data_IF_581115427241
#
_entry.id   IF_581115427241
#
_cell.length_a   1.000
_cell.length_b   1.000
_cell.length_c   1.000
_cell.angle_alpha   90.00
_cell.angle_beta   90.00
_cell.angle_gamma   90.00
#
_symmetry.space_group_name_H-M   'P 1'
#
loop_
_entity.id
_entity.type
_entity.pdbx_description
1 polymer ?
#
# COMPACT_ATOMS: atom_id res chain seq x y z
N UNK A 1 15.42 83.73 -11.22
CA UNK A 1 15.31 82.97 -9.63
C UNK A 1 15.06 81.70 -9.12
N UNK A 2 16.81 80.91 -8.59
CA UNK A 2 16.65 79.36 -8.03
C UNK A 2 15.67 78.06 -7.78
N UNK A 3 15.91 77.57 -8.97
CA UNK A 3 15.93 76.01 -8.23
C UNK A 3 14.52 75.49 -7.62
N UNK A 4 14.41 74.59 -7.98
CA UNK A 4 13.86 72.95 -7.41
C UNK A 4 14.12 72.28 -8.44
N UNK A 5 15.09 70.82 -7.83
CA UNK A 5 15.70 69.85 -8.82
C UNK A 5 14.82 68.98 -7.64
N UNK A 6 14.27 68.07 -7.89
CA UNK A 6 14.10 66.74 -7.51
C UNK A 6 13.90 65.66 -8.83
N UNK A 7 14.76 64.75 -8.29
CA UNK A 7 14.65 63.31 -9.35
C UNK A 7 13.80 62.21 -9.53
N UNK A 8 14.15 61.76 -10.29
CA UNK A 8 13.94 60.41 -10.63
C UNK A 8 13.75 59.22 -9.71
N UNK A 9 12.85 58.03 -9.79
CA UNK A 9 13.15 57.15 -9.18
C UNK A 9 11.76 55.99 -10.15
N UNK A 10 12.53 55.44 -10.98
CA UNK A 10 11.53 54.19 -11.40
C UNK A 10 11.29 53.30 -10.22
N UNK A 11 10.66 52.72 -9.59
CA UNK A 11 10.51 51.44 -8.94
C UNK A 11 10.40 50.45 -9.81
N UNK A 12 10.99 50.00 -10.19
CA UNK A 12 10.68 48.25 -10.79
C UNK A 12 9.88 47.27 -9.96
N UNK A 13 9.02 46.95 -9.56
CA UNK A 13 8.19 46.07 -9.06
C UNK A 13 8.30 44.83 -9.95
N UNK A 14 9.47 44.17 -9.58
CA UNK A 14 9.49 42.19 -10.18
C UNK A 14 8.71 42.27 -8.82
N UNK A 15 7.67 41.73 -9.51
CA UNK A 15 6.50 40.79 -8.22
C UNK A 15 7.14 39.34 -8.88
N UNK A 16 8.28 38.83 -7.70
CA UNK A 16 8.56 37.60 -7.82
C UNK A 16 7.79 36.55 -7.73
N UNK A 17 7.37 36.01 -8.60
CA UNK A 17 7.08 34.38 -9.05
C UNK A 17 7.38 33.59 -7.86
N UNK A 18 7.03 33.54 -7.02
CA UNK A 18 7.05 32.40 -5.52
C UNK A 18 6.30 31.23 -6.13
N UNK A 19 6.61 30.68 -6.71
CA UNK A 19 5.84 29.80 -6.87
C UNK A 19 5.56 28.44 -5.55
N UNK A 20 4.67 29.10 -4.70
CA UNK A 20 4.59 28.60 -3.70
C UNK A 20 4.49 26.74 -4.16
N UNK A 21 5.92 26.09 -3.37
CA UNK A 21 5.49 25.07 -3.20
C UNK A 21 4.81 24.63 -1.69
N UNK A 22 3.76 24.48 -2.25
CA UNK A 22 2.59 23.66 -1.66
C UNK A 22 3.34 22.85 -0.47
N UNK A 23 3.47 22.63 0.29
CA UNK A 23 3.75 21.41 1.11
C UNK A 23 2.90 19.89 0.41
N UNK A 24 3.56 18.98 -0.50
CA UNK A 24 2.44 17.95 -0.38
C UNK A 24 2.58 17.20 1.34
N UNK A 25 0.99 17.72 1.62
CA UNK A 25 0.90 17.00 3.17
C UNK A 25 1.25 15.98 2.64
N UNK A 26 2.16 14.71 3.47
CA UNK A 26 2.40 13.31 2.68
C UNK A 26 0.83 12.63 3.26
N UNK A 27 0.25 12.01 2.03
CA UNK A 27 -0.98 11.80 2.08
C UNK A 27 -0.89 10.32 3.20
N UNK A 28 -2.09 11.26 4.19
CA UNK A 28 -2.11 10.23 5.27
C UNK A 28 -2.52 9.02 4.69
N UNK A 29 -2.42 8.03 4.64
CA UNK A 29 -3.05 6.54 4.17
C UNK A 29 -3.53 5.98 5.80
N UNK A 30 -4.83 5.69 5.80
CA UNK A 30 -4.77 5.02 6.73
C UNK A 30 -4.20 3.85 7.85
N UNK A 31 -4.34 4.75 9.51
CA UNK A 31 -3.86 3.90 10.68
C UNK A 31 -3.70 2.19 10.53
N UNK A 32 -2.34 1.79 10.54
CA UNK A 32 -2.90 0.35 10.67
C UNK A 32 -3.99 -0.11 11.76
N UNK A 33 -5.07 -1.01 10.84
CA UNK A 33 -6.35 -1.84 12.27
C UNK A 33 -6.01 -3.25 12.46
N UNK A 34 -5.76 -3.65 13.53
CA UNK A 34 -5.94 -4.69 14.14
C UNK A 34 -6.58 -5.42 13.75
N UNK A 35 -6.94 -6.66 12.81
CA UNK A 35 -8.35 -6.89 12.59
C UNK A 35 -8.53 -8.86 13.97
N UNK A 36 -6.87 -9.20 14.58
CA UNK A 36 -7.16 -10.00 15.07
C UNK A 36 -5.64 -10.92 15.32
N UNK A 37 -5.52 -11.94 15.80
CA UNK A 37 -4.32 -12.55 16.27
C UNK A 37 -4.48 -13.81 15.34
N UNK A 38 -3.75 -15.01 15.43
CA UNK A 38 -3.26 -16.09 15.08
C UNK A 38 -5.34 -17.01 14.69
N UNK A 39 -5.44 -17.21 13.70
CA UNK A 39 -6.69 -18.21 13.63
C UNK A 39 -6.30 -19.61 13.95
N UNK A 40 -7.77 -19.85 14.71
CA UNK A 40 -7.41 -21.55 15.19
C UNK A 40 -7.30 -22.46 13.81
N UNK A 41 -6.75 -23.16 13.78
CA UNK A 41 -6.26 -24.24 12.87
C UNK A 41 -5.28 -24.00 11.57
N UNK A 42 -4.64 -22.37 12.12
CA UNK A 42 -3.16 -22.07 11.12
C UNK A 42 -2.17 -22.15 11.93
N UNK A 43 -1.11 -22.70 10.58
CA UNK A 43 -0.06 -22.57 11.26
C UNK A 43 0.64 -21.28 12.22
N UNK A 44 1.92 -21.54 12.95
CA UNK A 44 2.46 -19.82 13.50
C UNK A 44 2.68 -18.91 12.32
N UNK A 45 3.59 -19.76 11.12
CA UNK A 45 3.65 -18.60 9.91
C UNK A 45 2.01 -18.75 9.16
N UNK A 46 1.27 -17.82 9.74
CA UNK A 46 -0.09 -17.51 8.82
C UNK A 46 -0.45 -16.35 7.76
N UNK A 47 0.45 -16.41 7.32
CA UNK A 47 0.04 -15.46 6.18
C UNK A 47 -0.67 -16.10 5.21
N UNK A 48 -0.47 -17.54 4.19
CA UNK A 48 -1.00 -17.84 3.54
C UNK A 48 -2.40 -18.25 4.08
N UNK A 49 -2.66 -19.36 5.42
CA UNK A 49 -3.53 -19.74 5.93
C UNK A 49 -4.79 -18.40 6.12
N UNK A 50 -4.23 -17.29 6.42
CA UNK A 50 -5.17 -16.20 6.53
C UNK A 50 -5.63 -15.41 5.04
N UNK A 51 -4.96 -15.52 4.54
CA UNK A 51 -5.24 -15.17 2.84
C UNK A 51 -5.98 -16.12 2.82
N UNK A 52 -6.08 -17.54 2.41
CA UNK A 52 -6.78 -18.33 2.12
C UNK A 52 -8.11 -18.23 2.94
N UNK A 53 -8.09 -18.15 4.18
CA UNK A 53 -9.76 -17.66 4.76
C UNK A 53 -10.35 -16.45 4.40
N UNK A 54 -9.63 -15.39 4.35
CA UNK A 54 -9.93 -14.35 3.61
C UNK A 54 -10.96 -14.35 2.52
N UNK A 55 -9.73 -14.77 1.50
CA UNK A 55 -10.20 -14.99 -0.03
C UNK A 55 -11.19 -16.00 -0.36
N UNK A 56 -11.45 -17.22 0.18
CA UNK A 56 -12.29 -18.95 -0.01
C UNK A 56 -13.08 -19.32 1.20
N UNK A 57 -13.22 -18.32 2.43
CA UNK A 57 -13.59 -18.76 3.46
C UNK A 57 -12.98 -19.84 4.24
N UNK A 58 -11.92 -21.02 3.84
CA UNK A 58 -11.64 -21.75 4.41
C UNK A 58 -10.54 -22.10 4.33
N UNK A 59 -9.64 -22.79 5.30
CA UNK A 59 -8.46 -23.23 5.27
C UNK A 59 -8.00 -23.54 4.10
N UNK A 60 -6.89 -23.73 3.38
CA UNK A 60 -6.51 -24.56 1.94
C UNK A 60 -5.12 -25.26 2.71
N UNK A 61 -4.60 -26.25 3.20
CA UNK A 61 -3.24 -26.45 3.81
C UNK A 61 -2.36 -26.23 2.74
N UNK A 62 -2.51 -26.50 1.31
CA UNK A 62 -1.59 -26.15 0.51
C UNK A 62 -1.29 -24.95 0.11
N UNK A 63 -2.02 -24.28 0.59
CA UNK A 63 -1.50 -22.61 0.05
C UNK A 63 -1.66 -22.20 1.71
N UNK A 64 -1.04 -22.63 2.76
CA UNK A 64 -0.64 -22.58 4.12
C UNK A 64 1.38 -21.39 3.72
N UNK A 65 1.65 -22.56 2.76
CA UNK A 65 2.82 -21.89 2.47
C UNK A 65 2.91 -20.60 1.55
N UNK A 66 3.18 -19.52 1.73
CA UNK A 66 3.21 -18.32 0.68
C UNK A 66 3.79 -18.72 -0.75
N UNK A 67 5.07 -19.35 -0.58
CA UNK A 67 6.06 -19.53 -1.57
C UNK A 67 4.82 -21.11 -2.95
N UNK A 68 3.93 -21.40 -2.87
CA UNK A 68 2.63 -22.46 -3.47
C UNK A 68 1.88 -21.18 -4.10
N UNK A 69 0.97 -19.71 -3.88
CA UNK A 69 0.84 -19.07 -3.59
C UNK A 69 1.68 -19.25 -5.67
N UNK A 70 2.73 -18.99 -5.96
CA UNK A 70 3.29 -18.56 -7.26
C UNK A 70 2.69 -19.49 -7.90
N UNK A 71 1.99 -20.73 -7.54
CA UNK A 71 1.70 -21.65 -9.04
C UNK A 71 0.01 -20.51 -9.48
N UNK A 72 -0.65 -19.81 -8.95
CA UNK A 72 -1.85 -19.05 -9.30
C UNK A 72 -1.28 -18.54 -10.84
N UNK A 73 -2.08 -18.02 -11.36
CA UNK A 73 -1.80 -16.92 -12.60
C UNK A 73 -1.27 -15.56 -12.13
N UNK A 74 -0.28 -15.11 -13.12
CA UNK A 74 0.14 -13.50 -12.74
C UNK A 74 -0.97 -12.88 -13.08
N UNK A 75 -1.33 -11.63 -12.45
CA UNK A 75 -2.30 -10.78 -12.72
C UNK A 75 -1.68 -9.26 -12.77
N UNK A 76 -2.44 -8.63 -12.92
CA UNK A 76 -2.62 -6.69 -12.81
C UNK A 76 -2.86 -6.91 -11.14
N UNK A 77 -2.17 -6.07 -10.57
CA UNK A 77 -2.58 -5.27 -9.05
C UNK A 77 -4.74 -5.03 -9.57
N UNK A 78 -5.06 -5.84 -8.57
CA UNK A 78 -6.74 -5.44 -8.28
C UNK A 78 -7.17 -5.82 -7.15
N UNK A 79 -8.25 -5.50 -6.52
CA UNK A 79 -9.01 -6.12 -5.28
C UNK A 79 -9.21 -7.45 -5.50
N UNK A 80 -8.44 -8.15 -4.43
CA UNK A 80 -9.04 -9.59 -4.13
C UNK A 80 -7.93 -10.83 -4.58
N UNK A 81 -6.88 -9.17 -5.38
CA UNK A 81 -5.48 -10.21 -6.09
C UNK A 81 -4.53 -10.75 -4.35
N UNK A 82 -3.64 -11.48 -4.81
CA UNK A 82 -2.71 -12.12 -4.17
C UNK A 82 -1.33 -11.02 -4.15
N UNK A 83 -0.49 -10.54 -3.11
CA UNK A 83 0.58 -10.28 -3.53
C UNK A 83 1.61 -11.41 -2.62
N UNK A 84 2.65 -12.09 -3.25
CA UNK A 84 3.23 -12.85 -3.29
C UNK A 84 4.94 -12.78 -3.60
N UNK A 85 5.21 -12.88 -2.15
CA UNK A 85 7.28 -13.01 -1.66
C UNK A 85 7.16 -14.59 -1.68
N UNK A 86 8.63 -15.06 -1.61
CA UNK A 86 8.98 -16.52 -1.04
C UNK A 86 8.06 -16.63 0.57
N UNK A 87 8.18 -15.53 1.59
CA UNK A 87 7.91 -15.78 2.70
C UNK A 87 6.47 -15.29 3.10
N UNK A 88 6.21 -14.50 2.24
CA UNK A 88 5.07 -13.74 2.65
C UNK A 88 3.72 -13.87 1.40
N UNK A 89 2.58 -13.79 2.02
CA UNK A 89 1.46 -13.41 1.31
C UNK A 89 1.06 -12.54 2.13
N UNK A 90 -0.08 -11.26 1.11
CA UNK A 90 -1.23 -10.99 1.60
C UNK A 90 -2.44 -10.18 0.34
N UNK A 91 -3.37 -9.61 0.67
CA UNK A 91 -4.38 -9.92 -0.71
C UNK A 91 -4.79 -7.99 -0.48
N UNK A 92 -4.88 -7.72 -1.55
CA UNK A 92 -5.37 -6.60 -1.88
C UNK A 92 -6.70 -6.67 -1.67
N UNK A 93 -7.00 -5.48 -0.84
CA UNK A 93 -8.09 -5.34 -0.78
C UNK A 93 -8.82 -3.59 -1.48
N UNK A 94 -8.12 -2.48 -1.69
CA UNK A 94 -8.45 -1.32 -1.89
C UNK A 94 -6.57 -0.62 -2.90
N UNK A 95 -7.07 -0.01 -3.72
CA UNK A 95 -5.81 0.97 -3.92
C UNK A 95 -5.53 2.10 -3.89
N UNK A 96 -4.98 2.47 -2.88
CA UNK A 96 -4.53 3.94 -2.19
C UNK A 96 -4.09 5.72 -2.94
N UNK A 97 -2.64 4.57 -3.29
CA UNK A 97 -1.91 4.81 -4.59
C UNK A 97 -1.16 3.97 -5.64
N UNK A 98 -0.77 3.86 -6.75
CA UNK A 98 -0.03 3.46 -7.92
C UNK A 98 0.16 2.13 -7.41
N UNK A 99 1.36 2.19 -6.47
CA UNK A 99 2.02 0.64 -5.89
C UNK A 99 1.62 1.00 -4.26
N UNK A 100 0.96 1.67 -4.01
CA UNK A 100 0.16 1.48 -2.47
C UNK A 100 -1.13 0.89 -2.12
N UNK A 101 -1.38 -0.42 -1.33
CA UNK A 101 -2.65 -0.40 -1.63
C UNK A 101 -3.11 -0.42 0.20
N UNK A 102 -3.96 -0.52 0.28
CA UNK A 102 -5.02 -1.29 1.49
C UNK A 102 -5.05 -2.94 1.14
N UNK A 103 -4.24 -3.60 2.40
CA UNK A 103 -4.25 -4.78 2.26
C UNK A 103 -4.64 -5.47 3.52
N UNK A 104 -4.98 -6.99 3.35
CA UNK A 104 -5.54 -8.06 4.71
C UNK A 104 -4.33 -8.34 4.52
N UNK A 105 -3.67 -8.58 5.46
CA UNK A 105 -2.02 -8.78 5.95
C UNK A 105 -2.38 -9.64 6.88
N UNK A 106 -2.31 -10.95 7.04
CA UNK A 106 -1.89 -11.92 8.27
C UNK A 106 -0.66 -12.52 8.55
N UNK A 107 -0.66 -12.72 9.27
CA UNK A 107 0.85 -12.53 10.30
C UNK A 107 2.07 -12.17 9.80
N UNK A 108 1.18 -10.18 9.70
CA UNK A 108 1.83 -8.90 9.56
C UNK A 108 2.50 -8.92 11.11
N UNK A 109 3.31 -7.57 11.30
CA UNK A 109 3.75 -6.97 12.51
C UNK A 109 3.08 -7.44 13.89
N UNK A 110 4.30 -7.75 15.00
CA UNK A 110 3.23 -8.62 15.85
C UNK A 110 3.27 -10.00 15.82
N UNK A 111 2.58 -10.48 14.66
CA UNK A 111 2.19 -11.67 14.51
C UNK A 111 0.62 -11.60 14.41
N UNK A 112 0.00 -10.67 13.96
CA UNK A 112 -0.99 -10.09 13.69
C UNK A 112 -1.81 -9.90 12.17
N UNK A 113 -3.09 -10.12 12.51
CA UNK A 113 -4.01 -10.12 11.14
C UNK A 113 -3.74 -8.42 11.16
N UNK A 114 -3.71 -7.64 10.59
CA UNK A 114 -3.80 -6.46 9.98
C UNK A 114 -4.55 -6.29 8.94
N UNK A 115 -5.21 -5.04 8.86
CA UNK A 115 -5.93 -4.06 7.75
C UNK A 115 -4.74 -2.63 7.55
N UNK A 116 -3.85 -2.39 6.48
CA UNK A 116 -3.11 -1.44 6.63
C UNK A 116 -2.39 -1.13 5.11
N UNK A 117 -1.94 0.07 4.81
CA UNK A 117 -1.39 0.67 3.75
C UNK A 117 0.21 0.08 3.90
N UNK A 118 0.04 -0.65 2.27
CA UNK A 118 1.45 -1.64 2.07
C UNK A 118 1.95 -1.31 0.50
N UNK A 119 3.46 -1.61 0.56
CA UNK A 119 3.76 -0.87 -1.10
C UNK A 119 4.04 -2.91 -1.70
N UNK A 120 3.75 -2.71 -3.10
CA UNK A 120 3.56 -3.40 -4.22
C UNK A 120 5.19 -4.31 -4.23
N UNK A 121 6.13 -3.22 -3.99
CA UNK A 121 7.67 -3.36 -4.70
C UNK A 121 8.14 -4.56 -3.97
N UNK A 122 8.65 -5.63 -4.55
CA UNK A 122 9.29 -6.36 -3.96
C UNK A 122 7.92 -8.17 -4.61
N UNK A 123 6.86 -7.48 -4.51
CA UNK A 123 5.67 -8.68 -4.84
C UNK A 123 5.44 -9.02 -5.88
N UNK A 124 5.11 -10.19 -5.99
CA UNK A 124 4.54 -10.75 -7.69
C UNK A 124 3.03 -10.72 -7.64
N UNK A 125 2.13 -10.34 -8.20
CA UNK A 125 0.77 -10.54 -7.84
C UNK A 125 0.42 -11.76 -8.70
N UNK A 126 -0.79 -12.47 -8.36
CA UNK A 126 -1.64 -13.19 -8.42
C UNK A 126 -2.57 -13.35 -8.49
N UNK A 127 -3.69 -14.13 -9.26
CA UNK A 127 -4.67 -14.24 -9.35
C UNK A 127 -5.42 -15.41 -8.84
N UNK A 128 -5.80 -15.44 -7.84
CA UNK A 128 -6.44 -16.83 -6.64
C UNK A 128 -7.76 -17.60 -7.47
N UNK A 129 -8.75 -16.32 -8.05
CA UNK A 129 -9.94 -16.92 -8.97
C UNK A 129 -9.19 -18.06 -9.90
N UNK A 130 -8.03 -18.10 -10.23
CA UNK A 130 -7.62 -19.05 -11.70
C UNK A 130 -6.96 -20.19 -10.88
N UNK A 131 -7.19 -21.11 -11.77
CA UNK A 131 -6.46 -22.96 -10.97
C UNK A 131 -4.83 -22.25 -10.71
N UNK A 132 -5.25 -23.18 -9.73
CA UNK A 132 -3.42 -22.91 -8.71
C UNK A 132 -2.65 -24.20 -9.49
#
# INVERSE_FOLDING_TARGET
MLRIVVAAALALIVASSAAEARPRLARAWPAPQTLGDRPHGCPHAFCGCGASLYLFGRIVPRLNLAAAWFAFPRARPAPRMAAVRRHHVFVLVEQLEAEIWLVHDSNSGGGLTRLHARSLAGFIIVDPSGAP
#
